data_IF_551924386949
#
_entry.id   IF_551924386949
#
_cell.length_a   1.000
_cell.length_b   1.000
_cell.length_c   1.000
_cell.angle_alpha   90.00
_cell.angle_beta   90.00
_cell.angle_gamma   90.00
#
_symmetry.space_group_name_H-M   'P 1'
#
loop_
_entity.id
_entity.type
_entity.pdbx_description
1 polymer ?
#
# COMPACT_ATOMS: atom_id res chain seq x y z
N UNK A 1 -35.33 -2.36 31.53
CA UNK A 1 -35.79 -4.18 31.20
C UNK A 1 -37.67 -3.97 30.50
N UNK A 2 -38.19 -4.50 30.04
CA UNK A 2 -39.71 -4.40 29.65
C UNK A 2 -40.40 -4.97 30.71
N UNK A 3 -41.61 -4.83 31.36
CA UNK A 3 -42.30 -4.93 32.36
C UNK A 3 -43.47 -5.16 32.13
N UNK A 4 -44.51 -5.83 32.59
CA UNK A 4 -45.85 -6.54 32.39
C UNK A 4 -46.04 -7.23 31.48
N UNK A 5 -47.58 -7.99 31.57
CA UNK A 5 -48.12 -8.70 30.75
C UNK A 5 -47.82 -8.71 29.30
N UNK A 6 -47.61 -7.53 28.44
CA UNK A 6 -47.86 -7.60 27.13
C UNK A 6 -46.17 -6.70 26.37
N UNK A 7 -45.32 -7.73 25.94
CA UNK A 7 -43.76 -7.21 25.99
C UNK A 7 -43.46 -7.42 24.78
N UNK A 8 -44.74 -7.51 23.90
CA UNK A 8 -44.80 -7.62 21.85
C UNK A 8 -45.94 -7.52 21.69
N UNK A 9 -45.47 -6.08 20.26
CA UNK A 9 -47.30 -5.49 19.64
C UNK A 9 -47.12 -6.48 18.57
N UNK A 10 -47.71 -6.23 17.72
CA UNK A 10 -47.63 -7.27 16.44
C UNK A 10 -48.57 -5.96 15.72
N UNK A 11 -48.40 -5.55 14.33
CA UNK A 11 -48.65 -5.01 13.51
C UNK A 11 -49.95 -5.86 12.79
N UNK A 12 -51.06 -5.19 12.83
CA UNK A 12 -52.23 -5.41 12.29
C UNK A 12 -53.25 -4.55 11.22
N UNK A 13 -53.94 -5.19 10.73
CA UNK A 13 -55.04 -4.05 9.05
C UNK A 13 -55.33 -3.11 9.87
N UNK A 14 -55.28 -2.57 11.26
CA UNK A 14 -55.97 -1.39 11.61
C UNK A 14 -54.95 -0.45 13.23
N UNK A 15 -53.80 -1.06 12.85
CA UNK A 15 -52.59 -0.78 13.76
C UNK A 15 -52.27 -2.04 14.69
N UNK A 16 -50.53 -1.24 15.39
CA UNK A 16 -49.99 -2.13 16.40
C UNK A 16 -51.22 -2.43 17.44
N UNK A 17 -51.46 -3.70 18.22
CA UNK A 17 -52.33 -4.31 19.18
C UNK A 17 -51.98 -3.78 20.02
N UNK A 18 -52.40 -4.06 21.56
CA UNK A 18 -52.35 -4.22 22.89
C UNK A 18 -51.86 -2.24 23.53
N UNK A 19 -51.13 -2.41 24.63
CA UNK A 19 -50.48 -1.16 24.93
C UNK A 19 -49.29 -1.45 24.45
N UNK A 20 -48.34 0.43 24.91
CA UNK A 20 -46.89 0.36 24.83
C UNK A 20 -46.43 -0.33 25.56
N UNK A 21 -45.64 -1.37 25.61
CA UNK A 21 -44.45 -1.81 26.68
C UNK A 21 -43.84 -1.11 27.30
N UNK A 22 -43.74 -1.09 28.73
CA UNK A 22 -43.80 -0.72 29.88
C UNK A 22 -42.03 -0.88 29.81
N UNK A 23 -40.82 -0.06 29.65
CA UNK A 23 -39.67 -0.52 30.09
C UNK A 23 -38.94 0.73 31.64
N UNK A 24 -38.94 -0.40 32.81
CA UNK A 24 -38.49 -0.05 33.46
C UNK A 24 -36.73 -0.29 33.80
N UNK A 25 -36.09 0.98 34.48
CA UNK A 25 -34.76 0.32 34.82
C UNK A 25 -34.11 -1.20 35.21
N UNK A 26 -33.25 -1.32 34.57
CA UNK A 26 -32.80 -2.11 35.77
C UNK A 26 -32.10 -2.26 36.83
N UNK A 27 -32.61 -3.05 38.10
CA UNK A 27 -31.97 -2.76 39.19
C UNK A 27 -31.24 -3.64 39.66
N UNK A 28 -29.46 -2.99 40.29
CA UNK A 28 -28.84 -3.78 40.45
C UNK A 28 -29.30 -3.76 42.32
N UNK A 29 -29.06 -4.81 43.06
CA UNK A 29 -29.07 -4.97 44.64
C UNK A 29 -27.56 -4.01 45.26
N UNK A 30 -27.50 -4.19 46.55
CA UNK A 30 -26.73 -3.19 47.04
C UNK A 30 -25.31 -4.46 46.65
N UNK A 31 -23.86 -3.38 46.48
CA UNK A 31 -22.99 -4.00 45.78
C UNK A 31 -22.02 -5.03 46.65
N UNK A 32 -21.61 -5.32 46.03
CA UNK A 32 -20.46 -6.56 46.81
C UNK A 32 -19.81 -6.03 48.20
N UNK A 33 -19.47 -6.98 48.89
CA UNK A 33 -18.21 -6.33 49.75
C UNK A 33 -17.12 -6.61 49.72
N UNK A 34 -15.69 -5.92 49.83
CA UNK A 34 -14.58 -6.35 49.25
C UNK A 34 -13.61 -6.27 50.77
N UNK A 35 -13.02 -7.31 50.63
CA UNK A 35 -12.25 -7.71 51.68
C UNK A 35 -11.11 -6.43 51.77
N UNK A 36 -11.24 -5.95 53.23
CA UNK A 36 -9.91 -4.67 53.71
C UNK A 36 -10.31 -3.69 52.99
N UNK A 37 -11.11 -3.62 52.65
CA UNK A 37 -12.13 -2.21 51.36
C UNK A 37 -13.41 -1.72 51.44
N UNK A 38 -13.86 -0.81 51.30
CA UNK A 38 -15.25 0.02 51.63
C UNK A 38 -15.58 0.74 50.76
N UNK A 39 -16.79 0.69 50.54
CA UNK A 39 -17.43 1.76 49.89
C UNK A 39 -16.90 3.52 49.81
N UNK A 40 -16.97 4.25 49.48
CA UNK A 40 -17.02 5.74 49.93
C UNK A 40 -18.29 6.56 50.27
N UNK A 41 -19.00 6.14 49.54
CA UNK A 41 -20.60 6.27 49.50
C UNK A 41 -21.40 4.86 50.52
N UNK A 42 -22.43 5.44 50.99
CA UNK A 42 -23.64 4.58 51.80
C UNK A 42 -24.16 3.48 51.15
N UNK A 43 -24.12 2.24 50.81
CA UNK A 43 -24.66 1.25 50.32
C UNK A 43 -26.61 1.79 50.10
N UNK A 44 -27.12 2.00 48.99
CA UNK A 44 -28.55 2.03 48.83
C UNK A 44 -28.64 0.39 49.09
N UNK A 45 -30.53 0.15 49.02
CA UNK A 45 -30.65 -0.85 48.89
C UNK A 45 -31.39 -1.47 47.08
N UNK A 46 -31.17 -0.66 46.48
CA UNK A 46 -30.87 -0.47 45.09
C UNK A 46 -30.87 0.62 44.44
N UNK A 47 -29.99 -0.09 43.24
CA UNK A 47 -29.30 1.45 42.42
C UNK A 47 -29.87 0.89 40.91
N UNK A 48 -29.96 1.95 39.91
CA UNK A 48 -30.67 2.13 38.79
C UNK A 48 -29.45 1.97 37.46
N UNK A 49 -29.48 1.18 36.41
CA UNK A 49 -28.96 1.16 35.25
C UNK A 49 -28.04 1.92 35.08
N UNK A 50 -26.63 2.01 35.03
CA UNK A 50 -25.91 2.73 34.72
C UNK A 50 -25.42 3.73 36.48
N UNK A 51 -25.99 3.56 37.42
CA UNK A 51 -25.46 3.70 38.56
C UNK A 51 -24.24 4.08 39.20
N UNK A 52 -23.36 4.68 39.57
CA UNK A 52 -22.00 4.18 39.84
C UNK A 52 -21.46 4.25 41.06
N UNK A 53 -20.63 3.16 41.79
CA UNK A 53 -20.25 3.06 43.11
C UNK A 53 -18.52 2.64 43.17
N UNK A 54 -18.09 3.37 44.37
CA UNK A 54 -16.78 4.02 43.94
C UNK A 54 -16.14 3.33 45.34
N UNK A 55 -15.27 2.53 45.59
CA UNK A 55 -14.97 1.96 46.63
C UNK A 55 -13.40 2.71 46.72
N UNK A 56 -12.62 2.02 47.89
CA UNK A 56 -11.51 2.44 48.55
C UNK A 56 -10.69 1.81 49.14
N UNK A 57 -9.55 1.42 49.50
CA UNK A 57 -9.26 0.00 50.46
C UNK A 57 -8.78 1.07 52.04
N UNK A 58 -8.90 0.23 52.82
CA UNK A 58 -8.16 0.87 54.38
C UNK A 58 -6.49 1.02 54.19
N UNK A 59 -6.45 1.76 55.09
CA UNK A 59 -4.80 2.66 55.21
C UNK A 59 -3.91 1.34 54.96
N UNK A 60 -3.19 2.04 53.92
CA UNK A 60 -1.89 1.00 53.53
C UNK A 60 -1.93 0.02 52.71
N UNK A 61 -3.38 -0.34 51.91
CA UNK A 61 -3.28 -1.48 51.15
C UNK A 61 -3.54 -0.50 49.66
N UNK A 62 -3.19 -1.10 48.46
CA UNK A 62 -3.48 -0.97 47.40
C UNK A 62 -4.59 -1.48 46.56
N UNK A 63 -5.16 -1.16 45.89
CA UNK A 63 -6.56 -1.08 45.20
C UNK A 63 -6.05 -1.48 43.63
N UNK A 64 -6.56 -3.10 43.47
CA UNK A 64 -6.06 -3.45 42.35
C UNK A 64 -7.57 -4.13 41.58
N UNK A 65 -7.82 -3.05 40.73
CA UNK A 65 -9.05 -3.32 39.70
C UNK A 65 -9.74 -2.22 39.18
N UNK A 66 -10.80 -1.84 38.54
CA UNK A 66 -11.81 -0.91 38.68
C UNK A 66 -11.92 -0.20 39.98
N UNK A 67 -11.34 0.75 40.55
CA UNK A 67 -12.08 1.40 41.88
C UNK A 67 -13.79 1.92 41.61
N UNK A 68 -13.95 1.68 40.29
CA UNK A 68 -15.71 2.42 40.11
C UNK A 68 -16.13 1.28 39.58
N UNK A 69 -17.73 1.13 39.64
CA UNK A 69 -18.53 -0.37 38.78
C UNK A 69 -19.64 0.73 38.41
N UNK A 70 -20.61 0.10 37.78
CA UNK A 70 -21.34 0.55 36.84
C UNK A 70 -22.81 -0.70 37.21
N UNK A 71 -23.70 -0.39 37.77
CA UNK A 71 -25.25 -1.13 37.75
C UNK A 71 -25.12 -1.31 35.80
N UNK A 72 -25.32 -2.46 35.85
CA UNK A 72 -25.10 -3.20 34.47
C UNK A 72 -26.41 -3.65 33.76
N UNK A 73 -26.42 -4.24 32.73
CA UNK A 73 -27.90 -4.36 32.00
C UNK A 73 -28.41 -5.66 32.45
N UNK A 74 -27.38 -6.57 32.89
CA UNK A 74 -27.59 -7.86 33.61
C UNK A 74 -27.97 -7.69 35.28
N UNK A 75 -27.92 -6.37 35.81
CA UNK A 75 -28.27 -6.22 37.32
C UNK A 75 -27.14 -6.85 37.99
N UNK A 76 -26.07 -6.28 37.44
CA UNK A 76 -25.23 -6.54 38.18
C UNK A 76 -23.98 -5.73 38.27
N UNK A 77 -23.10 -5.32 39.32
CA UNK A 77 -22.04 -4.35 39.40
C UNK A 77 -20.66 -4.81 38.06
N UNK A 78 -20.69 -4.12 36.84
CA UNK A 78 -19.49 -4.21 36.37
C UNK A 78 -18.34 -2.87 36.03
N UNK A 79 -17.50 -3.20 36.05
CA UNK A 79 -16.67 -4.61 35.95
C UNK A 79 -16.87 -5.55 37.59
N UNK A 80 -15.52 -6.74 37.38
CA UNK A 80 -15.96 -7.27 38.95
C UNK A 80 -15.39 -6.32 40.39
N UNK A 81 -15.48 -6.72 41.51
CA UNK A 81 -14.90 -6.13 42.17
C UNK A 81 -13.41 -5.56 42.42
N UNK A 82 -13.11 -4.66 43.43
CA UNK A 82 -11.21 -4.30 43.24
C UNK A 82 -10.86 -5.59 44.19
N UNK A 83 -9.63 -5.33 44.16
CA UNK A 83 -8.95 -5.93 45.56
C UNK A 83 -7.78 -5.06 46.57
N UNK A 84 -8.41 -5.49 47.26
CA UNK A 84 -7.34 -4.72 48.55
C UNK A 84 -5.80 -5.61 48.42
N UNK A 85 -4.73 -4.97 48.07
CA UNK A 85 -3.58 -6.03 48.50
C UNK A 85 -2.35 -5.54 49.57
N UNK A 86 -1.96 -5.57 50.44
CA UNK A 86 -0.49 -5.24 51.18
C UNK A 86 0.63 -5.51 49.87
N UNK A 87 1.29 -3.95 49.73
CA UNK A 87 2.10 -3.60 48.75
C UNK A 87 1.62 -3.95 47.35
N UNK A 88 2.82 -3.94 46.76
CA UNK A 88 2.51 -3.42 45.10
C UNK A 88 2.86 -4.51 43.97
N UNK A 89 2.22 -5.25 43.75
CA UNK A 89 2.58 -6.23 42.36
C UNK A 89 3.87 -6.14 41.68
N UNK A 90 4.44 -7.38 41.49
CA UNK A 90 5.51 -7.00 40.09
C UNK A 90 5.16 -6.60 39.13
N UNK A 91 6.14 -5.52 38.82
CA UNK A 91 5.62 -5.12 37.08
C UNK A 91 6.45 -5.48 36.47
N UNK A 92 5.79 -5.99 35.50
CA UNK A 92 6.03 -6.84 33.94
C UNK A 92 6.71 -6.25 33.06
N UNK A 93 7.67 -5.49 32.70
CA UNK A 93 8.02 -4.75 31.89
C UNK A 93 9.07 -5.43 30.63
N UNK A 94 8.30 -5.71 29.43
CA UNK A 94 8.88 -6.70 28.32
C UNK A 94 10.11 -5.83 27.82
N UNK A 95 11.39 -6.37 27.60
CA UNK A 95 12.77 -5.87 27.08
C UNK A 95 12.91 -4.55 28.30
N UNK A 96 12.55 -5.05 29.42
CA UNK A 96 13.25 -4.48 30.33
C UNK A 96 13.84 -5.12 31.58
N UNK A 97 15.12 -4.55 31.84
CA UNK A 97 15.80 -5.47 33.04
C UNK A 97 15.92 -4.65 34.38
N UNK A 98 15.34 -5.27 35.69
CA UNK A 98 15.50 -4.09 36.82
C UNK A 98 17.08 -4.42 36.94
N UNK A 99 17.88 -2.76 37.34
CA UNK A 99 18.74 -2.77 37.61
C UNK A 99 19.06 -2.03 39.23
N UNK A 100 17.77 -1.66 39.96
CA UNK A 100 18.29 -1.20 41.30
C UNK A 100 17.18 -1.70 42.23
N UNK A 101 17.15 -0.88 43.30
CA UNK A 101 16.02 -1.33 44.76
C UNK A 101 15.94 -2.64 45.24
N UNK A 102 14.68 -2.63 45.83
CA UNK A 102 14.22 -3.92 46.33
C UNK A 102 13.86 -4.73 45.59
N UNK A 103 13.35 -6.45 46.30
CA UNK A 103 12.93 -7.26 45.27
C UNK A 103 11.54 -7.59 46.36
N UNK A 104 10.76 -8.38 45.60
CA UNK A 104 9.38 -8.47 45.69
C UNK A 104 9.75 -9.49 47.12
N UNK A 105 8.35 -9.62 47.67
CA UNK A 105 7.19 -8.98 47.78
C UNK A 105 7.62 -7.46 48.38
N UNK A 106 6.87 -6.72 47.26
CA UNK A 106 7.00 -4.60 47.25
C UNK A 106 6.23 -3.88 48.62
N UNK A 107 6.43 -3.53 49.66
CA UNK A 107 5.67 -3.19 50.44
C UNK A 107 5.90 -1.41 50.35
N UNK A 108 5.11 -0.75 50.82
CA UNK A 108 4.50 0.41 50.39
C UNK A 108 6.17 1.21 50.97
N UNK A 109 6.64 2.34 50.06
CA UNK A 109 7.90 2.48 50.22
C UNK A 109 8.71 2.08 49.44
N UNK A 110 8.51 0.96 49.18
CA UNK A 110 9.82 0.29 48.21
C UNK A 110 9.94 0.56 47.08
N UNK A 111 11.06 1.10 46.32
CA UNK A 111 11.31 1.16 44.80
C UNK A 111 11.97 0.26 44.44
N UNK A 112 12.15 0.68 43.23
CA UNK A 112 13.38 -0.48 42.15
C UNK A 112 12.85 0.61 40.77
N UNK A 113 14.00 0.58 40.22
CA UNK A 113 14.77 0.70 38.99
C UNK A 113 14.74 0.01 37.81
N UNK A 114 14.59 0.50 36.48
CA UNK A 114 14.33 -0.19 35.21
C UNK A 114 15.08 0.27 34.75
N UNK A 115 15.92 -0.29 33.33
CA UNK A 115 16.62 0.14 32.17
C UNK A 115 16.10 -1.07 31.20
N UNK A 116 16.00 -0.26 29.88
CA UNK A 116 15.36 -1.06 29.00
C UNK A 116 16.76 -2.27 28.37
N UNK A 117 16.19 -2.95 27.48
CA UNK A 117 17.41 -3.84 27.01
C UNK A 117 17.53 -2.88 25.49
N UNK A 118 19.23 -3.56 24.99
CA UNK A 118 19.31 -2.84 24.01
C UNK A 118 18.73 -2.79 22.83
N UNK A 119 18.86 -2.03 22.29
CA UNK A 119 17.44 -1.60 20.92
C UNK A 119 16.32 -1.55 21.65
N UNK A 120 15.97 -1.19 22.67
CA UNK A 120 14.55 -0.02 22.87
C UNK A 120 14.95 0.54 24.07
N UNK A 121 14.03 1.46 23.92
CA UNK A 121 14.00 3.17 24.44
C UNK A 121 12.95 3.21 25.64
N UNK A 122 13.69 3.65 26.55
CA UNK A 122 12.25 4.07 27.81
C UNK A 122 11.51 4.90 27.48
N UNK A 123 9.77 4.03 27.72
CA UNK A 123 8.52 5.40 28.46
C UNK A 123 7.96 5.77 29.32
N UNK A 124 8.29 6.80 30.22
CA UNK A 124 8.14 6.47 31.37
C UNK A 124 9.07 6.93 32.03
N UNK A 125 9.03 6.76 33.64
CA UNK A 125 10.10 6.90 34.79
C UNK A 125 10.90 5.77 34.90
N UNK A 126 12.15 5.68 34.87
CA UNK A 126 12.85 4.60 35.22
C UNK A 126 12.71 4.23 36.61
N UNK A 127 12.48 4.88 37.86
CA UNK A 127 12.69 5.09 39.15
C UNK A 127 11.22 4.96 39.50
N UNK A 128 10.70 3.91 40.27
CA UNK A 128 8.76 3.64 40.12
C UNK A 128 9.05 3.44 41.81
N UNK A 129 8.04 4.04 42.65
CA UNK A 129 8.08 3.77 44.21
C UNK A 129 6.57 3.00 44.28
N UNK A 130 6.25 2.27 45.37
CA UNK A 130 4.94 1.77 45.75
C UNK A 130 4.76 2.81 46.64
N UNK A 131 3.24 3.25 46.15
CA UNK A 131 2.57 3.90 46.78
C UNK A 131 1.36 3.57 47.43
N UNK A 132 0.32 4.13 48.05
CA UNK A 132 -0.83 3.35 48.26
C UNK A 132 -2.05 3.33 47.23
N UNK A 133 -1.60 3.56 45.94
CA UNK A 133 -2.36 3.21 45.09
C UNK A 133 -1.93 2.78 44.02
N UNK A 134 -0.77 2.05 44.30
CA UNK A 134 -0.24 1.38 43.51
C UNK A 134 1.55 1.87 43.08
N UNK A 135 2.05 1.56 41.87
CA UNK A 135 3.56 1.74 41.14
C UNK A 135 2.97 3.24 40.92
N UNK A 136 3.48 3.93 41.61
CA UNK A 136 4.10 5.70 41.04
C UNK A 136 5.27 6.19 40.98
N UNK A 137 5.51 7.05 39.73
CA UNK A 137 5.17 6.77 38.59
C UNK A 137 4.33 5.60 38.09
N UNK A 138 3.64 5.11 36.85
CA UNK A 138 3.49 3.92 36.72
C UNK A 138 4.86 3.56 35.98
N UNK A 139 4.74 1.89 36.11
CA UNK A 139 5.78 1.28 35.04
C UNK A 139 6.18 1.49 34.25
N UNK A 140 7.23 1.83 33.96
CA UNK A 140 7.89 2.30 32.09
C UNK A 140 7.69 1.41 30.87
N UNK A 141 7.62 1.14 30.19
CA UNK A 141 7.14 0.89 29.04
C UNK A 141 8.69 0.75 27.89
N UNK A 142 9.20 0.08 27.58
CA UNK A 142 10.34 -0.24 27.02
C UNK A 142 9.37 -0.39 25.39
N UNK A 143 9.98 0.27 24.44
CA UNK A 143 9.86 0.63 23.06
C UNK A 143 10.64 0.36 22.25
N UNK A 144 10.65 -0.78 21.29
CA UNK A 144 11.62 -0.55 20.19
C UNK A 144 12.29 0.50 19.41
N UNK A 145 13.40 0.92 19.73
CA UNK A 145 14.13 2.03 18.40
C UNK A 145 13.75 2.21 17.68
N UNK A 146 13.19 2.87 16.32
CA UNK A 146 12.42 3.08 15.38
C UNK A 146 14.09 3.38 14.34
N UNK A 147 13.68 2.51 13.63
CA UNK A 147 15.30 2.92 12.69
C UNK A 147 14.11 3.74 10.89
N UNK A 148 13.30 4.58 10.91
CA UNK A 148 12.69 5.29 10.22
C UNK A 148 12.61 4.37 8.97
N UNK A 149 11.57 5.27 8.33
CA UNK A 149 11.28 4.56 6.73
C UNK A 149 12.28 4.55 5.41
N UNK A 150 12.55 3.60 5.16
CA UNK A 150 13.33 3.15 4.10
C UNK A 150 13.06 3.48 2.97
N UNK A 151 13.73 4.43 2.15
CA UNK A 151 13.41 4.73 0.96
C UNK A 151 13.42 3.91 -0.29
N UNK A 152 12.65 4.20 -1.36
CA UNK A 152 13.05 3.11 -2.92
C UNK A 152 14.29 3.78 -2.82
N UNK A 153 14.99 2.23 -3.74
CA UNK A 153 16.37 2.23 -4.03
C UNK A 153 16.36 2.27 -5.85
N UNK A 154 17.10 2.15 -6.63
CA UNK A 154 17.28 1.98 -7.88
C UNK A 154 16.76 0.87 -8.46
N UNK A 155 15.80 0.77 -9.20
CA UNK A 155 14.82 0.21 -9.69
C UNK A 155 14.63 -0.60 -8.81
N UNK A 156 14.15 -0.46 -7.13
CA UNK A 156 13.62 -1.58 -6.34
C UNK A 156 12.64 -0.41 -5.08
N UNK A 157 11.96 -1.52 -4.22
CA UNK A 157 11.56 -0.71 -2.99
C UNK A 157 11.73 -1.55 -2.29
N UNK A 158 11.61 -1.41 -0.85
CA UNK A 158 11.61 -2.16 -0.04
C UNK A 158 9.90 -3.15 0.54
N UNK A 159 9.45 -4.20 0.75
CA UNK A 159 8.49 -4.66 1.49
C UNK A 159 9.06 -4.98 2.69
N UNK A 160 8.01 -3.75 4.08
CA UNK A 160 8.80 -3.69 5.37
C UNK A 160 7.65 -4.35 6.34
N UNK A 161 7.84 -5.01 6.80
CA UNK A 161 6.86 -5.76 8.47
C UNK A 161 6.53 -4.57 9.66
N UNK A 162 7.68 -3.56 8.96
CA UNK A 162 7.38 -2.40 10.27
C UNK A 162 8.71 -1.40 10.23
N UNK A 163 8.84 -0.54 11.81
CA UNK A 163 10.24 0.63 11.71
C UNK A 163 10.92 0.14 12.64
N UNK A 164 10.73 -0.46 13.34
CA UNK A 164 10.80 -0.77 14.96
C UNK A 164 11.98 -1.84 15.20
N UNK A 165 12.49 -1.76 16.31
CA UNK A 165 13.94 -2.73 16.66
C UNK A 165 12.98 -4.56 16.49
N UNK A 166 13.64 -5.09 15.47
CA UNK A 166 13.55 -6.04 15.13
C UNK A 166 12.88 -6.49 13.82
N UNK A 167 11.92 -5.03 13.35
CA UNK A 167 11.57 -5.51 11.94
C UNK A 167 11.88 -5.98 10.95
N UNK A 168 11.88 -6.13 9.73
CA UNK A 168 12.70 -6.25 8.83
C UNK A 168 12.36 -6.05 7.06
N UNK A 169 12.80 -5.45 6.58
CA UNK A 169 12.58 -5.46 5.14
C UNK A 169 13.08 -6.31 4.12
N UNK A 170 12.84 -6.83 3.05
CA UNK A 170 12.89 -7.16 1.86
C UNK A 170 12.64 -6.53 1.12
N UNK A 171 14.08 -7.14 -0.10
CA UNK A 171 14.16 -6.14 -1.56
C UNK A 171 12.77 -6.75 -2.44
N UNK A 172 12.33 -5.86 -3.37
CA UNK A 172 11.86 -5.96 -4.53
C UNK A 172 11.98 -5.49 -5.23
N UNK A 173 12.60 -6.14 -6.19
CA UNK A 173 13.55 -5.19 -7.87
C UNK A 173 11.82 -5.02 -8.80
N UNK A 174 11.89 -3.81 -9.38
CA UNK A 174 10.99 -3.34 -10.39
C UNK A 174 10.71 -4.53 -11.27
N UNK A 175 9.70 -4.21 -12.22
CA UNK A 175 9.58 -5.20 -13.34
C UNK A 175 10.75 -4.60 -14.41
N UNK A 176 11.00 -5.87 -14.77
CA UNK A 176 12.39 -6.45 -15.90
C UNK A 176 13.74 -6.17 -15.51
N UNK A 177 14.11 -6.16 -14.07
CA UNK A 177 14.93 -5.76 -12.83
C UNK A 177 15.13 -7.15 -12.21
N UNK A 178 16.12 -7.57 -11.50
CA UNK A 178 16.27 -8.69 -10.78
C UNK A 178 17.22 -8.35 -9.87
N UNK A 179 17.41 -8.75 -8.21
CA UNK A 179 18.53 -8.49 -7.91
C UNK A 179 19.55 -9.42 -7.88
N UNK A 180 20.67 -8.58 -8.14
CA UNK A 180 22.07 -8.90 -7.96
C UNK A 180 22.84 -9.84 -6.62
N UNK A 181 22.81 -11.07 -7.17
CA UNK A 181 23.39 -11.73 -5.61
C UNK A 181 22.87 -12.23 -4.79
N UNK A 182 22.68 -12.41 -3.54
CA UNK A 182 22.06 -13.30 -2.68
C UNK A 182 20.78 -12.38 -2.02
N UNK A 183 20.11 -12.34 -1.99
CA UNK A 183 18.37 -12.19 -1.08
C UNK A 183 19.38 -11.33 0.10
N UNK A 184 19.41 -10.27 0.20
CA UNK A 184 19.89 -9.02 1.74
C UNK A 184 18.57 -8.52 1.99
N UNK A 185 17.50 -9.49 2.63
CA UNK A 185 16.65 -9.13 3.79
C UNK A 185 17.31 -7.66 4.76
N UNK A 186 17.07 -6.71 4.66
CA UNK A 186 17.29 -5.80 5.93
C UNK A 186 16.69 -5.75 7.30
N UNK A 187 17.24 -5.66 8.48
CA UNK A 187 16.81 -5.56 9.71
C UNK A 187 17.11 -4.84 10.33
N UNK A 188 15.81 -3.67 11.23
CA UNK A 188 16.36 -2.90 12.42
C UNK A 188 16.99 -3.39 13.38
N UNK A 189 17.97 -2.65 12.79
CA UNK A 189 18.86 -3.04 14.38
C UNK A 189 18.79 -1.83 15.73
N UNK A 190 19.87 -1.34 16.35
CA UNK A 190 20.07 -0.40 17.36
C UNK A 190 20.55 0.88 16.98
N UNK A 191 21.23 0.75 15.98
CA UNK A 191 21.77 2.34 15.33
C UNK A 191 20.92 2.01 13.78
N UNK A 192 19.88 1.62 13.55
CA UNK A 192 19.10 1.74 12.01
C UNK A 192 18.95 0.52 11.50
N UNK A 193 18.54 1.05 10.13
CA UNK A 193 18.06 -0.15 9.24
C UNK A 193 19.98 -1.22 8.71
N UNK A 194 19.97 -2.21 8.88
CA UNK A 194 21.51 -2.83 8.72
C UNK A 194 21.77 -2.82 7.20
N UNK A 195 23.11 -3.69 7.21
CA UNK A 195 23.12 -3.34 5.13
C UNK A 195 22.95 -2.33 4.28
N UNK A 196 23.25 -2.25 3.30
CA UNK A 196 23.81 -1.42 2.17
C UNK A 196 21.86 -1.88 1.33
N UNK A 197 21.34 -0.35 0.61
CA UNK A 197 20.53 -1.10 -0.62
C UNK A 197 20.81 -1.83 -1.55
N UNK A 198 20.49 -2.60 -1.96
CA UNK A 198 20.75 -3.99 -2.29
C UNK A 198 20.83 -3.15 -4.54
N UNK A 199 21.50 -3.70 -5.10
CA UNK A 199 21.29 -3.72 -7.05
C UNK A 199 20.31 -4.30 -7.43
N UNK A 200 19.07 -3.65 -7.85
CA UNK A 200 18.70 -4.39 -9.12
C UNK A 200 19.19 -4.09 -10.61
N UNK A 201 19.69 -5.59 -11.25
CA UNK A 201 20.31 -5.20 -12.53
C UNK A 201 18.79 -5.69 -13.25
N UNK A 202 19.39 -4.65 -14.66
CA UNK A 202 17.95 -5.16 -15.88
C UNK A 202 18.29 -6.77 -16.05
N UNK A 203 16.94 -7.31 -16.49
CA UNK A 203 17.10 -8.49 -16.86
C UNK A 203 17.70 -8.87 -18.35
N UNK A 204 18.45 -9.62 -18.80
CA UNK A 204 19.24 -9.99 -20.08
C UNK A 204 18.23 -10.84 -20.88
N UNK A 205 18.19 -10.68 -22.06
CA UNK A 205 18.07 -11.29 -23.50
C UNK A 205 19.23 -12.00 -24.08
N UNK A 206 19.18 -13.30 -23.99
CA UNK A 206 20.28 -13.75 -25.08
C UNK A 206 20.24 -13.29 -26.43
N UNK A 207 21.12 -13.66 -27.30
CA UNK A 207 21.32 -13.15 -28.58
C UNK A 207 19.64 -13.35 -29.28
N UNK A 208 19.36 -12.34 -30.01
CA UNK A 208 18.04 -12.42 -30.78
C UNK A 208 17.99 -14.03 -31.62
N UNK A 209 16.95 -14.28 -31.85
CA UNK A 209 16.25 -15.85 -32.86
C UNK A 209 16.90 -15.17 -34.29
N UNK A 210 17.60 -16.14 -34.69
CA UNK A 210 17.98 -16.13 -36.19
C UNK A 210 16.58 -16.25 -37.09
N UNK A 211 16.25 -15.83 -37.91
CA UNK A 211 14.95 -15.55 -39.00
C UNK A 211 15.40 -16.24 -40.67
N UNK A 212 14.59 -17.46 -40.92
CA UNK A 212 14.76 -17.53 -42.38
C UNK A 212 14.33 -16.77 -43.28
N UNK A 213 15.35 -16.57 -44.41
CA UNK A 213 15.48 -15.66 -45.39
C UNK A 213 15.23 -14.01 -45.23
N UNK A 214 15.74 -13.93 -43.34
CA UNK A 214 16.05 -12.31 -43.16
C UNK A 214 17.30 -12.43 -41.94
N UNK A 215 17.43 -11.14 -41.51
CA UNK A 215 18.79 -11.41 -40.42
C UNK A 215 18.25 -9.69 -39.45
N UNK A 216 19.00 -9.98 -38.48
CA UNK A 216 18.96 -8.39 -38.09
C UNK A 216 19.37 -7.37 -38.94
N UNK A 217 19.22 -5.93 -38.98
CA UNK A 217 18.98 -4.84 -39.52
C UNK A 217 20.78 -4.58 -38.79
N UNK A 218 20.89 -4.99 -37.42
CA UNK A 218 22.07 -3.95 -36.89
C UNK A 218 22.74 -5.71 -36.56
N UNK A 219 24.12 -5.78 -35.91
CA UNK A 219 25.03 -6.87 -35.29
C UNK A 219 24.65 -7.14 -34.02
N UNK A 220 24.44 -8.81 -34.11
CA UNK A 220 23.75 -9.02 -32.91
C UNK A 220 25.30 -9.09 -32.14
N UNK A 221 24.46 -9.01 -30.84
CA UNK A 221 25.14 -8.68 -28.94
C UNK A 221 24.89 -10.35 -28.73
N UNK A 222 26.14 -9.89 -27.65
CA UNK A 222 26.17 -11.54 -26.94
C UNK A 222 24.49 -11.20 -25.83
N UNK A 223 24.52 -10.11 -25.86
CA UNK A 223 23.36 -9.98 -24.62
C UNK A 223 22.66 -8.39 -24.88
N UNK A 224 21.18 -8.35 -24.26
CA UNK A 224 20.36 -6.83 -24.66
C UNK A 224 20.18 -7.29 -22.98
N UNK A 225 19.62 -5.80 -22.49
CA UNK A 225 19.49 -5.60 -21.28
C UNK A 225 17.74 -4.91 -21.61
N UNK A 226 17.20 -5.82 -20.31
CA UNK A 226 15.21 -5.14 -20.66
C UNK A 226 14.81 -3.75 -21.51
N UNK A 227 14.19 -3.45 -21.81
CA UNK A 227 13.82 -3.25 -22.72
C UNK A 227 14.68 -2.73 -24.37
N UNK A 228 15.62 -3.10 -24.17
CA UNK A 228 17.01 -3.26 -25.60
C UNK A 228 15.80 -3.52 -26.77
N UNK A 229 15.77 -2.61 -28.01
CA UNK A 229 15.08 -3.29 -29.13
C UNK A 229 16.27 -3.77 -30.20
N UNK A 230 15.55 -4.66 -31.03
CA UNK A 230 16.18 -5.34 -32.33
C UNK A 230 14.94 -5.48 -33.69
N UNK A 231 15.87 -4.97 -34.56
CA UNK A 231 15.17 -4.60 -35.74
C UNK A 231 15.37 -5.94 -36.43
N UNK A 232 14.14 -6.75 -37.49
CA UNK A 232 14.70 -7.43 -38.67
C UNK A 232 14.48 -6.40 -40.07
N UNK A 233 15.32 -7.42 -40.70
CA UNK A 233 15.08 -6.89 -42.60
C UNK A 233 14.71 -8.78 -43.15
N UNK A 234 13.92 -8.44 -44.27
CA UNK A 234 13.95 -9.45 -44.89
C UNK A 234 14.84 -9.24 -46.09
N UNK A 235 15.42 -10.59 -46.74
CA UNK A 235 15.83 -10.93 -47.98
C UNK A 235 15.47 -10.12 -48.77
N UNK A 236 16.17 -9.59 -49.86
CA UNK A 236 15.24 -8.67 -51.08
C UNK A 236 14.49 -9.65 -51.58
N UNK A 237 13.17 -9.10 -52.22
CA UNK A 237 11.63 -9.38 -52.99
C UNK A 237 11.12 -10.08 -51.95
N UNK A 238 11.29 -10.22 -50.54
CA UNK A 238 10.48 -11.11 -49.93
C UNK A 238 9.77 -10.37 -48.68
N UNK A 239 8.23 -10.35 -48.35
CA UNK A 239 7.52 -9.60 -47.54
C UNK A 239 8.17 -10.26 -45.75
N UNK A 240 7.74 -9.01 -44.93
CA UNK A 240 7.53 -9.63 -43.73
C UNK A 240 6.61 -9.32 -42.89
N UNK A 241 6.25 -10.80 -42.67
CA UNK A 241 5.15 -10.97 -41.72
C UNK A 241 4.97 -11.32 -39.79
N UNK A 242 4.73 -10.07 -39.11
CA UNK A 242 5.15 -9.74 -37.99
C UNK A 242 5.64 -8.49 -37.64
N UNK A 243 5.76 -8.28 -36.18
CA UNK A 243 6.10 -7.67 -35.95
C UNK A 243 7.85 -6.97 -36.05
N UNK A 244 8.54 -5.64 -36.73
CA UNK A 244 9.57 -5.65 -37.54
C UNK A 244 10.34 -5.52 -36.12
N UNK A 245 10.19 -4.88 -34.81
CA UNK A 245 10.98 -4.56 -33.88
C UNK A 245 10.43 -5.62 -32.88
N UNK A 246 11.53 -6.25 -32.11
CA UNK A 246 11.02 -6.81 -30.78
C UNK A 246 12.02 -6.05 -29.73
N UNK A 247 11.74 -6.37 -27.90
CA UNK A 247 12.01 -6.01 -27.43
C UNK A 247 12.45 -6.53 -26.17
N UNK A 248 13.65 -7.10 -25.19
CA UNK A 248 14.06 -7.66 -24.43
C UNK A 248 12.58 -7.77 -23.66
N UNK A 249 12.03 -8.52 -22.98
CA UNK A 249 10.97 -8.84 -21.93
C UNK A 249 11.79 -9.34 -21.07
N UNK A 250 10.84 -9.14 -19.55
CA UNK A 250 11.00 -9.15 -18.73
C UNK A 250 11.47 -11.00 -18.15
N UNK A 251 10.99 -11.62 -19.17
CA UNK A 251 10.86 -13.21 -19.01
C UNK A 251 12.66 -13.43 -19.06
N UNK A 252 13.12 -12.59 -19.83
CA UNK A 252 14.65 -13.20 -20.40
C UNK A 252 14.57 -13.06 -21.99
N UNK A 253 13.44 -13.42 -23.07
CA UNK A 253 13.24 -13.31 -24.68
C UNK A 253 12.98 -12.16 -24.77
N UNK A 254 12.97 -12.01 -26.16
CA UNK A 254 12.42 -11.25 -26.98
C UNK A 254 10.89 -11.16 -27.50
N UNK A 255 10.36 -10.27 -27.41
CA UNK A 255 9.03 -10.12 -27.82
C UNK A 255 8.58 -8.97 -28.76
N UNK A 256 7.10 -9.05 -29.12
CA UNK A 256 6.72 -10.23 -29.68
C UNK A 256 7.60 -11.67 -30.06
N UNK A 257 6.96 -12.55 -30.62
CA UNK A 257 7.69 -13.53 -31.63
C UNK A 257 8.26 -12.96 -33.22
N UNK A 258 9.48 -13.85 -33.43
CA UNK A 258 9.90 -13.13 -34.31
C UNK A 258 9.76 -13.21 -35.60
N UNK A 259 9.51 -12.08 -36.59
CA UNK A 259 8.87 -11.98 -37.69
C UNK A 259 9.29 -13.04 -38.58
N UNK A 260 8.23 -13.28 -39.90
CA UNK A 260 8.33 -14.32 -40.92
C UNK A 260 8.76 -13.67 -42.42
N UNK A 261 9.92 -13.88 -42.79
CA UNK A 261 9.84 -13.81 -44.25
C UNK A 261 9.23 -14.64 -45.56
N UNK A 262 8.23 -14.39 -46.05
CA UNK A 262 7.36 -14.58 -47.09
C UNK A 262 7.63 -14.05 -48.34
N UNK A 263 7.66 -15.16 -49.64
CA UNK A 263 7.64 -14.42 -51.03
C UNK A 263 5.95 -14.15 -51.33
N UNK A 264 5.29 -12.87 -51.04
CA UNK A 264 4.25 -12.48 -51.09
C UNK A 264 3.38 -12.43 -50.07
N UNK A 265 2.54 -13.39 -49.50
CA UNK A 265 1.23 -13.37 -48.60
C UNK A 265 0.79 -15.03 -48.05
N UNK A 266 0.73 -15.42 -46.98
CA UNK A 266 -0.17 -17.06 -46.82
C UNK A 266 -1.46 -16.76 -47.27
N UNK A 267 -1.50 -18.28 -47.76
CA UNK A 267 -3.07 -18.31 -47.71
C UNK A 267 -3.99 -18.40 -46.69
N UNK A 268 -4.46 -17.40 -47.23
CA UNK A 268 -5.92 -17.11 -45.92
C UNK A 268 -6.58 -18.61 -45.35
N UNK A 269 -6.66 -19.04 -44.70
CA UNK A 269 -7.38 -19.98 -43.75
C UNK A 269 -8.19 -19.25 -43.28
N UNK A 270 -9.61 -19.33 -43.50
CA UNK A 270 -10.84 -18.72 -43.02
C UNK A 270 -11.94 -19.59 -43.03
N UNK A 271 -12.30 -20.35 -41.94
CA UNK A 271 -12.79 -21.25 -41.32
C UNK A 271 -14.13 -21.00 -42.08
N UNK A 272 -15.36 -21.92 -42.69
CA UNK A 272 -16.64 -21.58 -43.10
C UNK A 272 -16.52 -19.83 -44.09
N UNK A 273 -15.60 -20.13 -44.84
CA UNK A 273 -15.75 -19.16 -45.65
C UNK A 273 -15.29 -19.81 -47.28
N UNK A 274 -15.97 -19.32 -48.05
CA UNK A 274 -15.43 -19.57 -49.98
C UNK A 274 -14.92 -18.44 -50.75
N UNK A 275 -13.80 -18.59 -50.92
CA UNK A 275 -13.37 -17.50 -52.17
C UNK A 275 -13.96 -17.53 -53.20
N UNK A 276 -14.55 -16.33 -53.33
CA UNK A 276 -15.48 -15.82 -54.65
C UNK A 276 -14.77 -14.95 -55.59
N UNK A 277 -13.41 -14.34 -55.54
CA UNK A 277 -12.72 -13.54 -56.41
C UNK A 277 -11.38 -13.77 -56.14
N UNK A 278 -11.00 -13.03 -57.19
CA UNK A 278 -9.30 -12.69 -57.35
C UNK A 278 -8.28 -13.75 -57.78
N UNK A 279 -6.91 -13.72 -57.49
CA UNK A 279 -5.80 -14.50 -57.90
C UNK A 279 -5.91 -15.98 -57.23
N UNK A 280 -5.25 -17.38 -57.72
CA UNK A 280 -5.03 -17.91 -56.99
C UNK A 280 -3.26 -18.30 -56.56
N UNK A 281 -3.40 -18.75 -55.02
CA UNK A 281 -1.61 -18.89 -54.97
C UNK A 281 -0.86 -19.77 -55.46
N UNK A 282 0.06 -19.42 -55.66
CA UNK A 282 1.29 -18.35 -54.59
C UNK A 282 0.37 -16.99 -54.44
N UNK A 283 0.47 -15.88 -53.54
CA UNK A 283 -0.25 -14.81 -53.53
C UNK A 283 0.95 -14.22 -53.73
N UNK A 284 1.55 -13.25 -54.54
CA UNK A 284 2.57 -12.26 -54.49
C UNK A 284 1.73 -10.75 -54.46
N UNK A 285 2.59 -9.62 -53.65
CA UNK A 285 2.34 -8.62 -53.80
C UNK A 285 1.70 -7.55 -54.26
N UNK A 286 0.47 -7.29 -54.33
CA UNK A 286 -0.47 -6.74 -55.45
C UNK A 286 -1.94 -7.58 -55.57
N UNK A 287 -1.72 -9.07 -55.72
CA UNK A 287 -2.89 -9.98 -55.76
C UNK A 287 -3.58 -9.65 -54.45
N UNK A 288 -4.89 -9.84 -55.01
CA UNK A 288 -6.17 -9.43 -53.70
C UNK A 288 -7.05 -10.96 -54.03
N UNK A 289 -7.54 -10.83 -53.38
CA UNK A 289 -8.87 -11.89 -53.14
C UNK A 289 -9.95 -11.60 -52.56
N UNK A 290 -11.19 -12.37 -52.65
CA UNK A 290 -12.52 -11.82 -52.15
C UNK A 290 -13.04 -13.11 -51.41
N UNK A 291 -14.00 -12.93 -50.58
CA UNK A 291 -14.23 -14.29 -49.44
C UNK A 291 -15.93 -14.26 -49.49
N UNK A 292 -16.75 -15.05 -49.26
CA UNK A 292 -17.88 -14.72 -48.75
C UNK A 292 -18.03 -15.87 -47.36
N UNK A 293 -18.77 -15.72 -46.56
CA UNK A 293 -19.10 -16.52 -45.70
C UNK A 293 -19.96 -17.36 -45.96
N UNK A 294 -20.03 -18.67 -45.46
CA UNK A 294 -21.15 -19.93 -45.89
C UNK A 294 -21.99 -19.73 -45.36
N UNK A 295 -23.32 -20.13 -45.43
CA UNK A 295 -24.19 -20.31 -45.22
C UNK A 295 -25.21 -20.12 -43.95
N UNK A 296 -25.67 -19.31 -43.23
CA UNK A 296 -25.50 -19.72 -41.41
C UNK A 296 -24.37 -18.60 -40.48
N UNK A 297 -23.74 -18.14 -41.47
CA UNK A 297 -22.46 -17.36 -40.98
C UNK A 297 -22.46 -15.82 -41.19
N UNK A 298 -22.10 -15.10 -40.34
CA UNK A 298 -22.53 -13.82 -41.24
C UNK A 298 -20.45 -13.24 -40.74
N UNK A 299 -20.01 -12.39 -41.62
CA UNK A 299 -18.91 -11.94 -41.54
C UNK A 299 -18.48 -10.88 -41.04
N UNK A 300 -17.22 -10.78 -39.94
CA UNK A 300 -16.30 -9.73 -39.28
C UNK A 300 -15.25 -9.22 -39.99
N UNK A 301 -15.13 -8.08 -40.53
CA UNK A 301 -14.06 -7.65 -41.66
C UNK A 301 -14.36 -7.56 -42.69
N UNK A 302 -13.77 -6.77 -43.66
CA UNK A 302 -13.63 -7.17 -44.81
C UNK A 302 -13.80 -8.13 -45.91
N UNK A 303 -14.57 -8.33 -46.87
CA UNK A 303 -14.30 -9.46 -47.59
C UNK A 303 -13.29 -9.51 -48.76
N UNK A 304 -13.16 -8.19 -49.33
CA UNK A 304 -11.77 -8.07 -50.29
C UNK A 304 -10.10 -7.68 -49.28
N UNK A 305 -9.70 -8.13 -49.68
CA UNK A 305 -8.11 -8.47 -48.94
C UNK A 305 -7.04 -8.62 -49.84
N UNK A 306 -5.94 -7.41 -49.96
CA UNK A 306 -5.12 -6.92 -50.56
C UNK A 306 -3.97 -7.92 -49.77
N UNK A 307 -3.03 -8.15 -50.47
CA UNK A 307 -1.70 -8.87 -50.44
C UNK A 307 -0.90 -7.87 -50.40
N UNK A 308 0.23 -7.14 -49.11
CA UNK A 308 1.23 -5.92 -49.22
C UNK A 308 1.73 -6.00 -48.56
N UNK A 309 3.06 -5.14 -48.06
CA UNK A 309 4.15 -5.66 -47.88
C UNK A 309 4.41 -5.85 -46.31
N UNK A 310 3.40 -6.10 -45.61
CA UNK A 310 3.18 -6.47 -44.48
C UNK A 310 2.35 -7.21 -44.26
N UNK A 311 1.64 -8.23 -45.32
CA UNK A 311 0.96 -9.28 -45.25
C UNK A 311 -0.36 -8.57 -45.51
N UNK A 312 -1.86 -9.60 -45.57
CA UNK A 312 -2.51 -9.27 -46.34
C UNK A 312 -3.34 -8.07 -45.23
N UNK A 313 -4.07 -7.08 -46.19
CA UNK A 313 -4.31 -6.05 -45.42
C UNK A 313 -5.46 -5.07 -46.22
N UNK A 314 -6.92 -5.31 -45.77
CA UNK A 314 -7.11 -6.00 -44.58
C UNK A 314 -6.73 -7.18 -44.02
N UNK A 315 -7.09 -7.27 -42.43
CA UNK A 315 -6.59 -8.77 -42.12
C UNK A 315 -7.30 -9.81 -42.70
N UNK A 316 -7.34 -10.65 -42.83
CA UNK A 316 -8.41 -11.77 -43.38
C UNK A 316 -9.64 -11.96 -42.04
N UNK A 317 -10.81 -11.87 -42.72
CA UNK A 317 -12.14 -11.74 -42.53
C UNK A 317 -12.32 -13.27 -41.43
N UNK A 318 -13.03 -13.31 -40.34
CA UNK A 318 -13.85 -14.19 -39.89
C UNK A 318 -15.63 -14.42 -39.69
N UNK A 319 -15.48 -15.92 -39.61
CA UNK A 319 -16.86 -16.11 -40.11
C UNK A 319 -17.49 -16.12 -38.98
N UNK A 320 -18.31 -15.61 -38.20
CA UNK A 320 -19.05 -16.11 -37.06
C UNK A 320 -20.23 -16.71 -37.03
N UNK A 321 -20.70 -18.05 -36.64
CA UNK A 321 -21.90 -18.28 -36.45
C UNK A 321 -23.00 -17.40 -35.50
N UNK A 322 -24.49 -17.62 -35.99
CA UNK A 322 -25.23 -16.98 -34.90
C UNK A 322 -25.10 -17.51 -33.67
N UNK A 323 -24.92 -16.85 -32.57
CA UNK A 323 -25.25 -17.19 -31.04
C UNK A 323 -26.82 -17.48 -31.25
N UNK A 324 -27.02 -19.39 -31.43
CA UNK A 324 -28.26 -19.83 -30.68
C UNK A 324 -28.44 -19.84 -29.30
N UNK A 325 -28.93 -18.34 -29.04
CA UNK A 325 -29.59 -18.11 -27.65
C UNK A 325 -30.29 -18.92 -27.97
N UNK A 326 -30.59 -20.21 -26.64
CA UNK A 326 -32.29 -20.74 -26.36
C UNK A 326 -33.05 -19.38 -26.35
N UNK A 327 -33.72 -20.14 -26.96
CA UNK A 327 -35.64 -19.80 -26.59
C UNK A 327 -35.87 -19.47 -25.38
N UNK A 328 -35.74 -18.92 -24.47
CA UNK A 328 -36.16 -19.26 -23.09
C UNK A 328 -38.01 -19.20 -23.24
N UNK A 329 -38.39 -20.01 -23.34
CA UNK A 329 -40.01 -19.95 -23.49
C UNK A 329 -40.87 -18.96 -22.25
N UNK A 330 -41.29 -17.70 -22.91
CA UNK A 330 -42.05 -16.76 -22.75
C UNK A 330 -43.04 -17.69 -21.47
N UNK A 331 -43.24 -16.55 -20.06
CA UNK A 331 -44.42 -16.81 -19.26
C UNK A 331 -44.73 -15.03 -19.28
N UNK A 332 -45.57 -14.59 -20.25
CA UNK A 332 -46.15 -13.00 -20.25
C UNK A 332 -46.78 -13.27 -18.64
N UNK A 333 -47.44 -11.95 -17.81
CA UNK A 333 -47.28 -11.19 -17.74
C UNK A 333 -47.50 -10.18 -16.71
N UNK A 334 -46.58 -9.01 -16.85
CA UNK A 334 -46.93 -7.78 -15.57
C UNK A 334 -47.75 -7.88 -13.83
N UNK A 335 -47.71 -7.54 -13.18
CA UNK A 335 -46.76 -6.17 -12.60
C UNK A 335 -47.18 -5.73 -11.59
N UNK A 336 -46.27 -5.19 -10.67
CA UNK A 336 -46.97 -4.11 -9.44
C UNK A 336 -45.67 -3.99 -8.66
N UNK A 337 -44.70 -2.90 -8.22
CA UNK A 337 -43.72 -2.23 -8.21
C UNK A 337 -43.58 -2.28 -6.55
N UNK A 338 -42.49 -2.27 -6.08
CA UNK A 338 -42.48 -1.27 -4.68
C UNK A 338 -40.17 -1.62 -4.80
N UNK A 339 -39.81 -1.16 -4.82
CA UNK A 339 -38.86 0.40 -4.25
C UNK A 339 -38.21 -0.33 -2.82
N UNK A 340 -37.07 -0.32 -2.88
CA UNK A 340 -36.03 0.39 -1.91
C UNK A 340 -34.57 0.34 -1.96
N UNK A 341 -34.04 1.59 -2.77
CA UNK A 341 -33.21 2.53 -2.28
C UNK A 341 -31.99 1.56 -1.02
N UNK A 342 -30.87 2.49 -1.39
CA UNK A 342 -29.74 2.58 -0.83
C UNK A 342 -28.37 2.97 -1.93
N UNK A 343 -28.49 4.28 -1.80
CA UNK A 343 -27.21 4.71 -1.77
C UNK A 343 -25.68 4.74 -1.96
N UNK A 344 -25.39 4.91 -3.57
CA UNK A 344 -23.77 5.50 -3.94
C UNK A 344 -23.49 7.25 -3.31
N UNK A 345 -22.74 6.97 -2.37
CA UNK A 345 -21.81 8.31 -2.06
C UNK A 345 -20.89 8.42 -3.64
N UNK A 346 -21.30 9.23 -4.41
CA UNK A 346 -20.15 9.80 -5.11
C UNK A 346 -19.10 10.81 -4.65
N UNK A 347 -17.89 10.85 -4.56
CA UNK A 347 -17.12 11.62 -4.55
C UNK A 347 -17.22 13.00 -5.28
N UNK A 348 -17.43 14.14 -5.58
CA UNK A 348 -17.05 15.27 -6.47
C UNK A 348 -15.74 16.19 -6.50
N UNK A 349 -15.39 16.10 -7.40
CA UNK A 349 -14.16 16.72 -7.37
C UNK A 349 -14.97 18.55 -7.88
N UNK A 350 -14.03 19.30 -7.73
CA UNK A 350 -14.18 20.64 -7.63
C UNK A 350 -13.32 21.31 -8.85
N UNK A 351 -13.98 21.30 -9.98
CA UNK A 351 -13.05 22.65 -11.09
C UNK A 351 -13.44 23.53 -10.82
N UNK A 352 -12.91 24.78 -10.59
CA UNK A 352 -12.99 26.14 -10.40
C UNK A 352 -12.79 27.29 -11.44
N UNK A 353 -14.32 27.51 -11.83
CA UNK A 353 -14.13 28.25 -13.37
C UNK A 353 -13.78 30.08 -12.62
N UNK A 354 -12.94 29.99 -13.19
CA UNK A 354 -12.27 31.47 -13.18
C UNK A 354 -12.87 32.29 -14.62
N UNK A 355 -13.71 33.03 -14.60
CA UNK A 355 -14.76 34.09 -15.47
C UNK A 355 -13.15 35.07 -16.30
N UNK A 356 -12.66 34.69 -17.03
CA UNK A 356 -12.45 36.40 -18.41
C UNK A 356 -13.33 37.04 -18.15
N UNK A 357 -13.26 38.19 -18.28
CA UNK A 357 -14.14 39.16 -18.97
C UNK A 357 -13.15 40.53 -19.59
N UNK A 358 -13.11 40.46 -20.55
CA UNK A 358 -12.12 42.16 -21.29
C UNK A 358 -12.77 43.03 -21.12
N UNK A 359 -12.28 43.98 -20.93
CA UNK A 359 -12.78 45.39 -21.55
C UNK A 359 -12.02 46.34 -21.95
N UNK A 360 -11.34 46.91 -22.67
CA UNK A 360 -10.64 47.70 -23.12
C UNK A 360 -10.51 49.23 -22.41
N UNK A 361 -9.40 50.10 -22.23
CA UNK A 361 -9.16 51.63 -22.76
C UNK A 361 -7.91 52.49 -21.95
N UNK A 362 -7.10 52.61 -22.89
CA UNK A 362 -6.55 53.92 -22.71
C UNK A 362 -5.97 54.15 -21.90
N UNK A 363 -4.70 55.71 -21.68
CA UNK A 363 -4.11 56.09 -22.54
C UNK A 363 -2.81 56.79 -21.79
N UNK A 364 -1.44 56.44 -22.58
CA UNK A 364 -0.43 57.40 -22.29
C UNK A 364 -0.11 58.94 -21.74
N UNK A 365 1.68 58.98 -21.58
CA UNK A 365 1.99 60.19 -22.09
C UNK A 365 2.57 60.40 -20.11
N UNK A 366 4.30 60.59 -19.97
CA UNK A 366 4.98 61.54 -19.20
C UNK A 366 5.88 61.07 -18.54
N UNK A 367 6.91 61.20 -19.13
CA UNK A 367 8.55 61.46 -19.21
C UNK A 367 8.88 62.24 -17.76
N UNK A 368 10.61 62.14 -17.77
CA UNK A 368 11.37 63.39 -17.50
C UNK A 368 12.50 62.08 -16.59
N UNK A 369 13.63 62.04 -16.44
CA UNK A 369 14.57 62.23 -15.93
C UNK A 369 14.84 62.37 -14.83
N UNK A 370 16.13 62.09 -13.67
CA UNK A 370 17.15 62.53 -12.78
C UNK A 370 18.20 61.40 -12.48
N UNK A 371 19.67 62.97 -12.99
CA UNK A 371 20.58 61.91 -12.82
C UNK A 371 21.63 62.38 -11.24
N UNK A 372 21.65 61.36 -10.75
CA UNK A 372 23.02 62.11 -9.77
C UNK A 372 23.64 60.99 -9.79
N UNK A 373 25.19 60.95 -9.91
CA UNK A 373 26.35 60.09 -9.41
C UNK A 373 26.90 60.50 -7.65
N UNK A 374 27.70 59.33 -7.38
CA UNK A 374 28.46 59.02 -6.28
C UNK A 374 29.02 57.79 -5.93
N UNK A 375 30.54 58.25 -6.92
CA UNK A 375 31.42 57.38 -7.02
C UNK A 375 32.13 57.08 -5.33
N UNK A 376 32.53 55.89 -5.15
CA UNK A 376 34.36 56.27 -4.28
C UNK A 376 33.83 54.62 -3.23
N UNK A 377 34.33 53.22 -3.60
CA UNK A 377 34.85 52.56 -2.81
C UNK A 377 35.39 51.46 -3.16
N UNK A 378 36.51 50.96 -3.24
CA UNK A 378 37.32 49.81 -4.08
C UNK A 378 37.90 49.37 -2.96
N UNK A 379 37.72 47.94 -2.71
CA UNK A 379 38.36 46.93 -1.93
C UNK A 379 37.78 45.95 -1.28
N UNK A 380 38.49 44.56 -1.12
CA UNK A 380 38.80 43.13 -0.58
C UNK A 380 37.88 42.59 -1.43
N UNK A 381 38.75 41.52 -2.00
CA UNK A 381 39.20 40.56 -2.03
C UNK A 381 37.94 38.71 -2.13
N UNK A 382 37.81 38.36 -3.88
CA UNK A 382 37.94 37.03 -3.43
C UNK A 382 38.90 35.70 -3.41
N UNK A 383 38.50 35.07 -2.80
CA UNK A 383 39.43 34.27 -1.85
C UNK A 383 38.94 32.88 -0.98
N UNK A 384 38.21 32.26 -1.49
CA UNK A 384 37.63 30.79 -0.95
C UNK A 384 37.96 29.56 -1.47
N UNK A 385 38.19 29.82 -2.93
CA UNK A 385 38.17 28.24 -3.44
C UNK A 385 39.48 27.70 -3.87
N UNK A 386 40.82 28.09 -2.89
CA UNK A 386 42.14 27.92 -3.05
C UNK A 386 42.83 26.94 -1.42
N UNK A 387 41.70 26.88 -0.75
CA UNK A 387 41.79 26.47 0.33
C UNK A 387 41.65 24.71 0.42
N UNK A 388 40.68 24.12 -0.09
CA UNK A 388 40.87 22.94 -0.13
C UNK A 388 41.67 22.07 -0.71
N UNK A 389 42.62 22.19 -1.98
CA UNK A 389 43.29 21.33 -2.05
C UNK A 389 44.71 21.13 -1.79
N UNK A 390 45.01 21.95 -0.77
CA UNK A 390 46.21 21.69 -0.13
C UNK A 390 46.17 20.62 1.26
N UNK A 391 45.07 20.78 1.44
CA UNK A 391 44.79 19.66 2.93
C UNK A 391 44.58 17.92 3.08
N UNK A 392 44.96 17.68 1.59
CA UNK A 392 44.96 16.21 1.17
C UNK A 392 46.31 15.74 0.87
N UNK A 393 47.31 16.37 0.39
CA UNK A 393 48.51 15.79 0.02
C UNK A 393 49.26 15.48 1.29
N UNK A 394 49.16 15.95 2.56
CA UNK A 394 49.94 15.70 3.78
C UNK A 394 49.74 14.58 4.73
N UNK A 395 48.77 13.99 4.46
CA UNK A 395 48.21 12.71 5.17
C UNK A 395 48.99 11.57 4.45
N UNK A 396 49.79 11.70 4.00
CA UNK A 396 49.94 9.93 2.89
C UNK A 396 51.73 9.69 2.93
N UNK A 397 51.96 10.63 3.98
CA UNK A 397 53.69 10.69 4.35
C UNK A 397 54.10 10.17 5.65
N UNK A 398 53.26 9.78 6.15
CA UNK A 398 53.17 9.57 7.84
C UNK A 398 53.19 8.34 7.99
N UNK A 399 52.99 6.90 7.40
CA UNK A 399 52.64 6.05 7.60
C UNK A 399 53.56 5.26 6.90
N UNK A 400 54.57 5.44 6.44
CA UNK A 400 55.62 4.39 5.80
C UNK A 400 57.28 5.15 6.90
N UNK A 401 57.30 5.07 8.53
CA UNK A 401 58.34 4.65 9.02
C UNK A 401 58.34 4.61 10.37
N UNK A 402 57.89 3.35 10.42
CA UNK A 402 57.15 2.80 11.79
C UNK A 402 57.19 0.70 11.39
N UNK A 403 57.56 0.30 10.42
CA UNK A 403 57.97 -0.83 10.09
C UNK A 403 59.89 -1.35 10.17
N UNK A 404 60.24 -0.82 10.45
CA UNK A 404 61.87 -0.91 10.68
C UNK A 404 62.42 -0.11 11.98
N UNK A 405 62.10 -0.74 13.24
CA UNK A 405 63.00 -1.17 14.54
C UNK A 405 62.72 -2.17 15.32
#
# INVERSE_FOLDING_TARGET
MLVGKETTRTCRDQGWDGRDPLCEPVKCSAPPAIENGQLEDEALESYDYLNAVSYRCNRGLNLIGQSTLFCSEDGTFKPDPPKCVDGCPVPTIPNGKRIGGKSPPYKLGNFVEYKCEDGYTMKGEAFIVCKANGWHPEPPRCIGKSCGNLANFFHGRYEVTGNLFGDTAKPVCDKGYMLAGKETTRTCRDQGWDGRDPLCEPVKCSAPPAIENGQLEEESLESYDYLNAVSYRCNRGLNLIGQLTLHCSEDGTFKPDPPKCVDGCPVPTIPNAKRIGGKSPPYKLGNFVEYKCEDGYTMKGEAYIVCRANGWDPAPPRCIAPSTTPSTATTTTNAVTSTVHTTSKALKEKEDETKTNTKDSSMSIGAKVGIALGVVGLVVIGGVSLVYFMKRSKHEKVEKEEEEL
#
